data_IF_512201237698
#
_entry.id   IF_512201237698
#
_cell.length_a   1.000
_cell.length_b   1.000
_cell.length_c   1.000
_cell.angle_alpha   90.00
_cell.angle_beta   90.00
_cell.angle_gamma   90.00
#
_symmetry.space_group_name_H-M   'P 1'
#
loop_
_entity.id
_entity.type
_entity.pdbx_description
1 polymer ?
2 polymer ?
3 non-polymer ?
4 water ?
#
# COMPACT_ATOMS: atom_id res chain seq x y z
N UNK A 1 -19.76 -9.34 2.39
CA UNK A 1 -18.51 -9.31 1.65
C UNK A 1 -17.81 -10.64 1.83
N UNK A 2 -16.86 -10.84 1.07
CA UNK A 2 -16.19 -12.12 0.99
C UNK A 2 -14.67 -11.87 1.07
N UNK A 3 -13.92 -12.29 2.08
CA UNK A 3 -12.50 -12.12 2.25
C UNK A 3 -11.79 -13.41 1.98
N UNK A 4 -10.95 -13.42 0.95
CA UNK A 4 -10.22 -14.60 0.51
C UNK A 4 -8.87 -14.63 1.22
N UNK A 5 -8.59 -15.74 1.91
CA UNK A 5 -7.31 -15.94 2.58
C UNK A 5 -6.72 -17.31 2.19
N UNK A 6 -5.44 -17.51 2.48
CA UNK A 6 -4.80 -18.79 2.21
C UNK A 6 -3.77 -19.07 3.30
N UNK A 7 -3.63 -20.35 3.68
CA UNK A 7 -2.75 -20.76 4.76
C UNK A 7 -1.32 -20.27 4.53
N UNK A 8 -0.70 -19.72 5.58
CA UNK A 8 0.71 -19.38 5.54
C UNK A 8 1.10 -18.19 4.68
N UNK A 9 0.12 -17.48 4.11
CA UNK A 9 0.36 -16.21 3.42
C UNK A 9 0.27 -15.05 4.43
N UNK A 10 1.41 -14.40 4.72
CA UNK A 10 1.55 -13.44 5.82
C UNK A 10 0.62 -12.24 5.75
N UNK A 11 0.29 -11.78 4.53
CA UNK A 11 -0.67 -10.68 4.35
C UNK A 11 -2.05 -10.97 4.91
N UNK A 12 -2.36 -12.25 5.11
CA UNK A 12 -3.64 -12.60 5.74
C UNK A 12 -3.71 -12.24 7.22
N UNK A 13 -2.56 -12.11 7.88
CA UNK A 13 -2.54 -11.71 9.29
C UNK A 13 -3.19 -10.37 9.67
N UNK A 14 -2.73 -9.28 9.08
CA UNK A 14 -3.33 -8.01 9.42
C UNK A 14 -4.83 -7.97 9.01
N UNK A 15 -5.17 -8.50 7.85
CA UNK A 15 -6.54 -8.43 7.42
C UNK A 15 -7.50 -9.23 8.29
N UNK A 16 -7.09 -10.39 8.77
CA UNK A 16 -7.87 -11.10 9.73
C UNK A 16 -8.00 -10.40 11.10
N UNK A 17 -6.90 -9.78 11.53
CA UNK A 17 -6.91 -9.04 12.80
C UNK A 17 -7.76 -7.77 12.72
N UNK A 18 -7.86 -7.18 11.53
CA UNK A 18 -8.64 -5.94 11.35
C UNK A 18 -10.11 -6.16 10.98
N UNK A 19 -10.45 -7.37 10.54
CA UNK A 19 -11.80 -7.66 10.01
C UNK A 19 -12.93 -7.34 11.00
N UNK A 20 -12.64 -7.40 12.30
CA UNK A 20 -13.65 -7.15 13.34
C UNK A 20 -14.13 -5.72 13.37
N UNK A 21 -13.31 -4.81 12.82
CA UNK A 21 -13.67 -3.39 12.75
C UNK A 21 -14.84 -3.11 11.81
N UNK A 22 -15.15 -4.07 10.93
CA UNK A 22 -16.30 -3.96 10.03
C UNK A 22 -17.63 -4.37 10.68
N UNK A 23 -17.57 -4.99 11.87
CA UNK A 23 -18.77 -5.50 12.55
C UNK A 23 -19.79 -4.41 12.81
N UNK A 24 -21.04 -4.70 12.47
CA UNK A 24 -22.10 -3.73 12.63
C UNK A 24 -22.16 -2.73 11.48
N UNK A 25 -21.18 -2.77 10.57
CA UNK A 25 -21.31 -2.01 9.32
C UNK A 25 -21.55 -2.92 8.11
N UNK A 26 -20.79 -4.01 8.02
CA UNK A 26 -20.94 -5.00 6.96
C UNK A 26 -20.42 -6.34 7.44
N UNK A 27 -20.74 -7.40 6.72
CA UNK A 27 -20.34 -8.74 7.14
C UNK A 27 -19.12 -9.17 6.35
N UNK A 28 -18.17 -9.79 7.02
CA UNK A 28 -16.96 -10.29 6.36
C UNK A 28 -16.93 -11.81 6.50
N UNK A 29 -17.30 -12.55 5.46
CA UNK A 29 -17.14 -13.99 5.47
C UNK A 29 -15.72 -14.31 5.03
N UNK A 30 -15.14 -15.31 5.68
CA UNK A 30 -13.78 -15.76 5.34
C UNK A 30 -13.79 -16.99 4.43
N UNK A 31 -13.23 -16.84 3.24
CA UNK A 31 -13.10 -17.95 2.29
C UNK A 31 -11.63 -18.39 2.23
N UNK A 32 -11.34 -19.63 2.54
CA UNK A 32 -9.98 -20.13 2.53
C UNK A 32 -9.72 -20.90 1.24
N UNK A 33 -8.67 -20.43 0.46
CA UNK A 33 -8.41 -20.94 -0.88
C UNK A 33 -6.96 -21.36 -1.01
N UNK A 34 -6.64 -22.02 -2.03
CA UNK A 34 -5.29 -22.35 -2.34
C UNK A 34 -4.42 -21.17 -2.75
N UNK A 35 -3.12 -21.31 -2.62
CA UNK A 35 -2.21 -20.18 -2.89
C UNK A 35 -2.09 -19.84 -4.39
N UNK A 36 -2.66 -20.69 -5.24
CA UNK A 36 -2.61 -20.49 -6.69
C UNK A 36 -3.96 -20.17 -7.33
N UNK A 37 -4.99 -20.03 -6.51
CA UNK A 37 -6.32 -19.66 -6.98
C UNK A 37 -6.35 -18.18 -7.38
N UNK A 38 -6.85 -17.90 -8.58
CA UNK A 38 -6.95 -16.53 -9.09
C UNK A 38 -8.36 -16.00 -8.90
N UNK A 39 -8.59 -15.30 -7.80
CA UNK A 39 -9.94 -14.84 -7.47
C UNK A 39 -10.36 -13.48 -8.07
N UNK A 40 -9.38 -12.67 -8.47
CA UNK A 40 -9.66 -11.34 -9.01
C UNK A 40 -9.70 -11.40 -10.54
N UNK A 41 -10.87 -11.05 -11.13
CA UNK A 41 -11.11 -11.20 -12.59
C UNK A 41 -10.10 -10.45 -13.46
N UNK A 42 -9.58 -9.31 -12.98
CA UNK A 42 -8.71 -8.47 -13.81
C UNK A 42 -7.22 -8.69 -13.55
N UNK A 43 -6.87 -9.60 -12.64
CA UNK A 43 -5.47 -9.87 -12.32
C UNK A 43 -5.04 -11.24 -12.85
N UNK A 44 -3.91 -11.26 -13.56
CA UNK A 44 -3.48 -12.49 -14.23
C UNK A 44 -2.92 -13.47 -13.22
N UNK A 45 -2.10 -12.96 -12.30
CA UNK A 45 -1.43 -13.79 -11.29
C UNK A 45 -2.20 -13.81 -9.96
N UNK A 46 -2.25 -14.98 -9.31
CA UNK A 46 -3.03 -15.12 -8.08
C UNK A 46 -2.60 -14.14 -7.01
N UNK A 47 -3.57 -13.58 -6.31
CA UNK A 47 -3.28 -12.70 -5.19
C UNK A 47 -4.16 -13.12 -4.01
N UNK A 48 -3.56 -13.15 -2.84
CA UNK A 48 -4.26 -13.40 -1.58
C UNK A 48 -3.52 -12.61 -0.49
N UNK A 49 -4.25 -11.94 0.42
CA UNK A 49 -5.69 -11.78 0.58
C UNK A 49 -6.34 -10.80 -0.39
N UNK A 50 -7.59 -11.06 -0.65
CA UNK A 50 -8.41 -10.25 -1.51
C UNK A 50 -9.79 -10.07 -0.91
N UNK A 51 -10.33 -8.86 -1.01
CA UNK A 51 -11.64 -8.62 -0.50
C UNK A 51 -12.60 -8.32 -1.64
N UNK A 52 -13.61 -9.13 -1.74
CA UNK A 52 -14.72 -8.83 -2.67
C UNK A 52 -15.78 -8.06 -1.87
N UNK A 53 -15.91 -6.79 -2.21
CA UNK A 53 -16.82 -5.90 -1.54
C UNK A 53 -18.29 -6.20 -1.93
N UNK A 54 -19.22 -5.69 -1.13
CA UNK A 54 -20.64 -5.87 -1.44
C UNK A 54 -21.01 -5.27 -2.81
N UNK A 55 -20.33 -4.20 -3.19
CA UNK A 55 -20.47 -3.58 -4.51
C UNK A 55 -19.95 -4.46 -5.63
N UNK A 56 -19.14 -5.47 -5.29
CA UNK A 56 -18.50 -6.31 -6.30
C UNK A 56 -17.16 -5.77 -6.82
N UNK A 57 -16.76 -4.60 -6.34
CA UNK A 57 -15.39 -4.13 -6.46
C UNK A 57 -14.47 -5.01 -5.61
N UNK A 58 -13.18 -4.99 -5.94
CA UNK A 58 -12.19 -5.76 -5.22
C UNK A 58 -11.10 -4.89 -4.62
N UNK A 59 -10.68 -5.26 -3.41
CA UNK A 59 -9.45 -4.75 -2.88
C UNK A 59 -8.45 -5.88 -2.84
N UNK A 60 -7.29 -5.65 -3.46
CA UNK A 60 -6.26 -6.65 -3.57
C UNK A 60 -5.00 -6.26 -2.81
N UNK A 61 -5.05 -5.10 -2.15
CA UNK A 61 -3.94 -4.63 -1.35
C UNK A 61 -4.22 -4.90 0.11
N UNK A 62 -3.29 -5.59 0.78
CA UNK A 62 -3.44 -5.92 2.20
C UNK A 62 -3.66 -4.67 3.05
N UNK A 63 -2.84 -3.64 2.84
CA UNK A 63 -3.00 -2.39 3.58
C UNK A 63 -4.32 -1.67 3.27
N UNK A 64 -4.77 -1.74 2.02
CA UNK A 64 -6.06 -1.12 1.67
C UNK A 64 -7.24 -1.86 2.26
N UNK A 65 -7.12 -3.18 2.39
CA UNK A 65 -8.18 -4.00 2.98
C UNK A 65 -8.30 -3.57 4.43
N UNK A 66 -7.16 -3.49 5.12
CA UNK A 66 -7.13 -3.05 6.52
C UNK A 66 -7.65 -1.62 6.65
N UNK A 67 -7.24 -0.74 5.73
CA UNK A 67 -7.75 0.63 5.75
C UNK A 67 -9.26 0.64 5.62
N UNK A 68 -9.79 -0.11 4.66
CA UNK A 68 -11.24 -0.19 4.46
C UNK A 68 -11.97 -0.60 5.75
N UNK A 69 -11.48 -1.63 6.42
CA UNK A 69 -12.09 -2.09 7.66
C UNK A 69 -12.10 -0.99 8.72
N UNK A 70 -10.96 -0.28 8.85
CA UNK A 70 -10.89 0.84 9.80
C UNK A 70 -11.82 1.98 9.44
N UNK A 71 -11.91 2.29 8.15
CA UNK A 71 -12.79 3.37 7.71
C UNK A 71 -14.25 3.03 8.02
N UNK A 72 -14.62 1.77 7.85
CA UNK A 72 -15.95 1.31 8.24
C UNK A 72 -16.24 1.51 9.73
N UNK A 73 -15.21 1.40 10.56
CA UNK A 73 -15.37 1.56 12.00
C UNK A 73 -15.40 3.04 12.40
N UNK A 74 -15.23 3.93 11.43
CA UNK A 74 -15.33 5.38 11.65
C UNK A 74 -14.00 6.09 11.88
N UNK A 75 -12.91 5.42 11.51
CA UNK A 75 -11.56 5.97 11.61
C UNK A 75 -11.36 7.07 10.62
N UNK A 76 -10.65 8.11 11.06
CA UNK A 76 -10.33 9.26 10.22
C UNK A 76 -8.87 9.16 9.78
N UNK A 77 -8.65 9.37 8.48
CA UNK A 77 -7.32 9.26 7.92
C UNK A 77 -6.43 10.36 8.47
N UNK A 78 -5.18 10.00 8.79
CA UNK A 78 -4.20 10.99 9.22
C UNK A 78 -2.87 10.76 8.50
N UNK A 79 -2.09 11.81 8.39
CA UNK A 79 -0.86 11.79 7.66
C UNK A 79 0.21 10.83 8.19
N UNK A 80 0.32 10.77 9.52
CA UNK A 80 1.31 9.91 10.18
C UNK A 80 1.04 8.45 9.86
N UNK A 81 -0.23 8.05 9.88
CA UNK A 81 -0.58 6.70 9.50
C UNK A 81 -0.22 6.40 8.04
N UNK A 82 -0.54 7.32 7.13
CA UNK A 82 -0.12 7.14 5.72
C UNK A 82 1.39 6.94 5.60
N UNK A 83 2.13 7.71 6.39
CA UNK A 83 3.58 7.70 6.37
C UNK A 83 4.09 6.33 6.76
N UNK A 84 3.50 5.74 7.80
CA UNK A 84 3.89 4.39 8.23
C UNK A 84 3.56 3.35 7.20
N UNK A 85 2.37 3.48 6.62
CA UNK A 85 1.92 2.50 5.65
C UNK A 85 2.76 2.52 4.37
N UNK A 86 3.16 3.71 3.94
CA UNK A 86 4.01 3.82 2.75
C UNK A 86 5.41 3.25 3.03
N UNK A 87 5.95 3.55 4.20
CA UNK A 87 7.23 2.98 4.65
C UNK A 87 7.19 1.47 4.74
N UNK A 88 6.09 0.93 5.26
CA UNK A 88 5.93 -0.51 5.37
C UNK A 88 5.98 -1.18 3.99
N UNK A 89 5.34 -0.54 3.02
CA UNK A 89 5.19 -1.15 1.69
C UNK A 89 6.45 -1.12 0.87
N UNK A 90 7.21 -0.03 0.99
CA UNK A 90 8.36 0.25 0.13
C UNK A 90 9.71 -0.02 0.81
N UNK A 91 9.73 0.13 2.12
CA UNK A 91 10.96 -0.13 2.83
C UNK A 91 11.00 -1.41 3.66
N UNK A 92 10.03 -1.59 4.55
CA UNK A 92 10.06 -2.76 5.40
C UNK A 92 9.81 -4.05 4.65
N UNK A 93 8.82 -4.06 3.78
CA UNK A 93 8.48 -5.30 3.06
C UNK A 93 9.65 -5.96 2.31
N UNK A 94 10.43 -5.18 1.52
CA UNK A 94 11.61 -5.77 0.88
C UNK A 94 12.60 -6.39 1.88
N UNK A 95 12.88 -5.68 2.97
CA UNK A 95 13.83 -6.13 4.00
C UNK A 95 13.35 -7.39 4.70
N UNK A 96 12.07 -7.38 5.07
CA UNK A 96 11.41 -8.50 5.74
C UNK A 96 11.33 -9.73 4.86
N UNK A 97 10.99 -9.53 3.58
CA UNK A 97 10.99 -10.59 2.58
C UNK A 97 12.32 -11.35 2.55
N UNK A 98 13.42 -10.61 2.42
CA UNK A 98 14.75 -11.22 2.41
C UNK A 98 15.04 -12.01 3.69
N UNK A 99 14.84 -11.36 4.84
CA UNK A 99 15.05 -11.97 6.17
C UNK A 99 14.29 -13.27 6.35
N UNK A 100 13.03 -13.29 5.93
CA UNK A 100 12.19 -14.46 6.06
C UNK A 100 12.57 -15.52 5.04
N UNK A 101 12.99 -15.10 3.85
CA UNK A 101 13.48 -16.02 2.84
C UNK A 101 14.73 -16.74 3.32
N UNK A 102 15.63 -16.00 3.98
CA UNK A 102 16.84 -16.59 4.54
C UNK A 102 16.50 -17.59 5.63
N UNK A 103 15.60 -17.17 6.52
CA UNK A 103 15.25 -18.00 7.63
C UNK A 103 14.56 -19.25 7.22
N UNK A 104 13.47 -19.11 6.52
CA UNK A 104 12.67 -20.22 5.99
C UNK A 104 13.13 -21.09 4.85
N UNK A 105 13.59 -20.47 3.77
CA UNK A 105 13.98 -21.28 2.62
C UNK A 105 15.43 -21.75 2.71
N UNK A 106 16.30 -20.93 3.25
CA UNK A 106 17.73 -21.24 3.31
C UNK A 106 18.20 -21.80 4.66
N UNK A 107 17.30 -21.80 5.65
CA UNK A 107 17.63 -22.34 6.96
C UNK A 107 18.70 -21.57 7.73
N UNK A 108 18.96 -20.33 7.33
CA UNK A 108 19.88 -19.47 8.09
C UNK A 108 19.27 -19.10 9.45
N UNK A 109 20.12 -18.65 10.36
CA UNK A 109 19.70 -18.35 11.74
C UNK A 109 20.42 -17.11 12.28
N UNK A 110 19.97 -16.62 13.43
CA UNK A 110 20.58 -15.46 14.09
C UNK A 110 20.76 -14.26 13.18
N UNK A 111 21.95 -13.66 13.22
CA UNK A 111 22.24 -12.44 12.46
C UNK A 111 22.21 -12.61 10.94
N UNK A 112 22.38 -13.83 10.45
CA UNK A 112 22.23 -14.08 9.02
C UNK A 112 20.79 -13.85 8.56
N UNK A 113 19.87 -13.84 9.52
CA UNK A 113 18.44 -13.58 9.25
C UNK A 113 18.09 -12.15 9.60
N UNK A 114 18.46 -11.77 10.81
CA UNK A 114 18.08 -10.49 11.39
C UNK A 114 18.79 -9.33 10.69
N UNK A 115 20.00 -9.61 10.17
CA UNK A 115 20.79 -8.61 9.46
C UNK A 115 20.00 -7.74 8.49
N UNK A 116 19.21 -8.41 7.65
CA UNK A 116 18.40 -7.76 6.62
C UNK A 116 17.39 -6.73 7.15
N UNK A 117 16.99 -6.87 8.42
CA UNK A 117 15.96 -6.00 9.01
C UNK A 117 16.37 -5.16 10.22
N UNK A 118 17.59 -5.34 10.73
CA UNK A 118 18.00 -4.62 11.95
C UNK A 118 17.83 -3.10 11.89
N UNK A 119 18.24 -2.47 10.79
CA UNK A 119 18.07 -1.04 10.63
C UNK A 119 16.59 -0.64 10.71
N UNK A 120 15.75 -1.39 10.03
CA UNK A 120 14.29 -1.13 10.03
C UNK A 120 13.69 -1.34 11.43
N UNK A 121 14.12 -2.38 12.15
CA UNK A 121 13.64 -2.59 13.52
C UNK A 121 14.11 -1.48 14.46
N UNK A 122 15.37 -1.05 14.29
CA UNK A 122 15.88 0.08 15.03
C UNK A 122 15.04 1.33 14.80
N UNK A 123 14.64 1.57 13.56
CA UNK A 123 13.80 2.71 13.25
C UNK A 123 12.46 2.69 13.96
N UNK A 124 11.80 1.54 13.98
CA UNK A 124 10.52 1.41 14.67
C UNK A 124 10.67 1.64 16.16
N UNK A 125 11.68 0.99 16.74
CA UNK A 125 11.98 1.15 18.16
C UNK A 125 12.25 2.60 18.51
N UNK A 126 13.17 3.24 17.77
CA UNK A 126 13.50 4.64 17.97
C UNK A 126 12.27 5.54 17.87
N UNK A 127 11.43 5.31 16.86
CA UNK A 127 10.19 6.09 16.70
C UNK A 127 9.24 5.94 17.89
N UNK A 128 9.11 4.72 18.40
CA UNK A 128 8.28 4.47 19.57
C UNK A 128 8.84 5.12 20.84
N UNK A 129 10.15 5.10 20.99
CA UNK A 129 10.82 5.70 22.15
C UNK A 129 10.66 7.22 22.16
N UNK A 130 10.84 7.83 20.99
CA UNK A 130 10.88 9.29 20.86
C UNK A 130 9.51 9.93 21.06
N UNK A 131 8.46 9.21 20.67
CA UNK A 131 7.10 9.60 21.04
C UNK A 131 6.81 9.08 22.43
N UNK A 132 5.89 9.75 23.14
CA UNK A 132 5.52 9.33 24.49
C UNK A 132 4.38 8.32 24.46
N UNK A 133 3.69 8.28 23.32
CA UNK A 133 2.53 7.40 23.12
C UNK A 133 2.93 5.95 22.81
N UNK A 134 2.15 4.98 23.32
CA UNK A 134 2.45 3.54 23.18
C UNK A 134 2.24 2.97 21.78
N UNK A 135 1.65 3.75 20.87
CA UNK A 135 1.37 3.27 19.53
C UNK A 135 1.98 4.15 18.44
N UNK A 136 1.99 3.64 17.21
CA UNK A 136 2.79 4.21 16.14
C UNK A 136 2.37 5.59 15.66
N UNK A 137 1.06 5.86 15.76
CA UNK A 137 0.48 7.09 15.25
C UNK A 137 -0.35 7.80 16.29
N UNK A 138 -0.24 7.35 17.54
CA UNK A 138 -0.99 7.98 18.63
C UNK A 138 -1.19 7.10 19.85
N UNK A 139 -2.31 7.32 20.52
CA UNK A 139 -2.50 6.89 21.91
C UNK A 139 -3.23 5.56 22.06
N UNK A 140 -3.91 5.12 21.00
CA UNK A 140 -4.63 3.84 20.99
C UNK A 140 -4.21 2.99 19.78
N UNK A 141 -4.34 1.67 19.89
CA UNK A 141 -3.98 0.78 18.77
C UNK A 141 -4.84 1.09 17.55
N UNK A 142 -4.18 1.41 16.44
CA UNK A 142 -4.90 1.80 15.22
C UNK A 142 -4.40 1.10 13.96
N UNK A 143 -4.71 1.66 12.79
CA UNK A 143 -4.36 1.04 11.50
C UNK A 143 -2.86 0.79 11.26
N UNK A 144 -2.02 1.78 11.58
CA UNK A 144 -0.58 1.63 11.43
C UNK A 144 -0.06 0.47 12.27
N UNK A 145 -0.58 0.35 13.49
CA UNK A 145 -0.18 -0.74 14.37
C UNK A 145 -0.52 -2.12 13.82
N UNK A 146 -1.71 -2.28 13.27
CA UNK A 146 -2.13 -3.59 12.79
C UNK A 146 -1.34 -3.99 11.54
N UNK A 147 -1.15 -3.03 10.62
CA UNK A 147 -0.40 -3.31 9.41
C UNK A 147 1.05 -3.69 9.74
N UNK A 148 1.70 -2.91 10.59
CA UNK A 148 3.10 -3.17 10.96
C UNK A 148 3.25 -4.44 11.78
N UNK A 149 2.36 -4.63 12.74
CA UNK A 149 2.35 -5.87 13.51
C UNK A 149 2.20 -7.05 12.59
N UNK A 150 1.24 -6.97 11.66
CA UNK A 150 1.01 -8.06 10.72
C UNK A 150 2.21 -8.44 9.84
N UNK A 151 2.97 -7.44 9.42
CA UNK A 151 4.17 -7.69 8.62
C UNK A 151 5.24 -8.37 9.48
N UNK A 152 5.41 -7.86 10.68
CA UNK A 152 6.51 -8.30 11.54
C UNK A 152 6.24 -9.60 12.21
N UNK A 153 4.97 -9.88 12.48
CA UNK A 153 4.63 -11.01 13.33
C UNK A 153 5.35 -12.32 13.00
N UNK A 154 5.37 -12.76 11.71
CA UNK A 154 5.98 -14.06 11.42
C UNK A 154 7.44 -14.17 11.88
N UNK A 155 8.16 -13.06 11.84
CA UNK A 155 9.55 -13.02 12.34
C UNK A 155 9.59 -12.92 13.86
N UNK A 156 8.97 -11.86 14.38
CA UNK A 156 9.06 -11.49 15.79
C UNK A 156 8.32 -12.41 16.77
N UNK A 157 7.47 -13.29 16.25
CA UNK A 157 6.73 -14.24 17.09
C UNK A 157 7.63 -15.28 17.77
N UNK A 158 8.81 -15.52 17.19
CA UNK A 158 9.83 -16.34 17.83
C UNK A 158 10.74 -15.39 18.60
N UNK A 159 10.75 -15.46 19.96
CA UNK A 159 11.50 -14.51 20.82
C UNK A 159 12.99 -14.39 20.46
N UNK A 160 13.52 -15.42 19.81
CA UNK A 160 14.92 -15.42 19.37
C UNK A 160 15.17 -14.38 18.29
N UNK A 161 14.13 -13.95 17.59
CA UNK A 161 14.25 -12.97 16.51
C UNK A 161 13.66 -11.61 16.85
N UNK A 162 13.40 -11.40 18.12
CA UNK A 162 12.91 -10.12 18.64
C UNK A 162 14.02 -9.52 19.52
N UNK A 163 14.87 -8.65 18.94
CA UNK A 163 16.09 -8.22 19.63
C UNK A 163 15.82 -7.54 20.97
N UNK A 164 16.47 -8.08 22.01
CA UNK A 164 16.26 -7.71 23.41
C UNK A 164 16.44 -6.21 23.70
N UNK A 165 17.43 -5.60 23.05
CA UNK A 165 17.77 -4.19 23.29
C UNK A 165 16.72 -3.21 22.79
N UNK A 166 15.86 -3.67 21.89
CA UNK A 166 14.82 -2.84 21.30
C UNK A 166 13.58 -2.93 22.19
N UNK A 167 13.63 -2.23 23.32
CA UNK A 167 12.63 -2.42 24.37
C UNK A 167 11.28 -1.78 24.06
N UNK A 168 11.29 -0.71 23.29
CA UNK A 168 10.06 -0.04 22.92
C UNK A 168 9.28 -0.86 21.95
N UNK A 169 10.00 -1.39 20.99
CA UNK A 169 9.44 -2.25 20.00
C UNK A 169 8.89 -3.50 20.65
N UNK A 170 9.67 -4.08 21.56
CA UNK A 170 9.26 -5.26 22.34
C UNK A 170 7.95 -5.06 23.06
N UNK A 171 7.86 -4.01 23.86
CA UNK A 171 6.64 -3.72 24.59
C UNK A 171 5.42 -3.47 23.68
N UNK A 172 5.62 -2.75 22.59
CA UNK A 172 4.56 -2.50 21.59
C UNK A 172 4.07 -3.78 20.98
N UNK A 173 5.02 -4.63 20.61
CA UNK A 173 4.72 -5.87 19.92
C UNK A 173 3.96 -6.81 20.84
N UNK A 174 4.39 -6.89 22.09
CA UNK A 174 3.67 -7.67 23.12
C UNK A 174 2.23 -7.19 23.34
N UNK A 175 2.03 -5.89 23.47
CA UNK A 175 0.73 -5.34 23.67
C UNK A 175 -0.16 -5.73 22.47
N UNK A 176 0.34 -5.62 21.24
CA UNK A 176 -0.46 -6.02 20.09
C UNK A 176 -0.75 -7.52 19.96
N UNK A 177 0.27 -8.32 20.16
CA UNK A 177 0.12 -9.72 19.99
C UNK A 177 -0.85 -10.35 20.98
N UNK A 178 -1.05 -9.74 22.13
CA UNK A 178 -1.91 -10.28 23.18
C UNK A 178 -3.39 -9.98 22.96
N UNK A 179 -3.68 -9.05 22.05
CA UNK A 179 -5.07 -8.73 21.74
C UNK A 179 -5.72 -9.94 21.07
N UNK A 180 -6.96 -10.24 21.47
CA UNK A 180 -7.65 -11.44 20.99
C UNK A 180 -7.74 -11.54 19.45
N UNK A 181 -8.05 -10.43 18.76
CA UNK A 181 -8.08 -10.58 17.31
C UNK A 181 -6.70 -10.89 16.70
N UNK A 182 -5.63 -10.42 17.35
CA UNK A 182 -4.29 -10.72 16.84
C UNK A 182 -3.90 -12.19 17.07
N UNK A 183 -4.24 -12.71 18.24
CA UNK A 183 -3.96 -14.10 18.61
C UNK A 183 -4.67 -15.05 17.64
N UNK A 184 -5.94 -14.76 17.37
CA UNK A 184 -6.74 -15.57 16.47
C UNK A 184 -6.18 -15.52 15.08
N UNK A 185 -5.80 -14.32 14.62
CA UNK A 185 -5.21 -14.19 13.27
C UNK A 185 -3.93 -15.02 13.17
N UNK A 186 -3.08 -14.93 14.19
CA UNK A 186 -1.84 -15.71 14.24
C UNK A 186 -2.09 -17.22 14.17
N UNK A 187 -3.05 -17.69 14.97
CA UNK A 187 -3.42 -19.09 14.97
C UNK A 187 -3.97 -19.55 13.63
N UNK A 188 -4.75 -18.70 12.97
CA UNK A 188 -5.35 -19.04 11.70
C UNK A 188 -4.30 -19.18 10.57
N UNK A 189 -3.35 -18.25 10.53
CA UNK A 189 -2.45 -18.14 9.38
C UNK A 189 -1.25 -19.08 9.53
N UNK A 190 -0.67 -19.10 10.72
CA UNK A 190 0.55 -19.88 10.98
C UNK A 190 0.27 -21.27 11.57
N UNK A 191 -0.90 -21.42 12.20
CA UNK A 191 -1.32 -22.68 12.81
C UNK A 191 -0.21 -23.19 13.75
N UNK A 192 0.22 -24.44 13.62
CA UNK A 192 1.24 -24.97 14.52
C UNK A 192 2.69 -24.78 14.01
N UNK A 193 2.84 -24.24 12.81
CA UNK A 193 4.16 -24.24 12.18
C UNK A 193 5.01 -23.00 12.43
N UNK A 194 4.45 -21.99 13.11
CA UNK A 194 5.16 -20.72 13.25
C UNK A 194 5.60 -20.18 11.90
N UNK A 195 6.82 -19.66 11.84
CA UNK A 195 7.34 -19.04 10.66
C UNK A 195 7.39 -20.04 9.48
N UNK A 196 7.52 -21.30 9.77
CA UNK A 196 7.65 -22.32 8.70
C UNK A 196 6.40 -22.49 7.82
N UNK A 197 5.27 -21.96 8.29
CA UNK A 197 4.00 -21.95 7.55
C UNK A 197 4.16 -21.17 6.26
N UNK A 198 5.02 -20.17 6.29
CA UNK A 198 5.32 -19.33 5.12
C UNK A 198 6.04 -20.01 4.00
N UNK A 199 6.67 -21.12 4.26
CA UNK A 199 7.60 -21.69 3.29
C UNK A 199 7.09 -21.84 1.83
N UNK A 200 5.85 -22.32 1.63
CA UNK A 200 5.39 -22.39 0.23
C UNK A 200 5.31 -21.02 -0.45
N UNK A 201 4.83 -20.02 0.29
CA UNK A 201 4.67 -18.64 -0.20
C UNK A 201 6.01 -17.95 -0.50
N UNK A 202 7.00 -18.12 0.37
CA UNK A 202 8.30 -17.45 0.31
C UNK A 202 9.12 -17.99 -0.78
N UNK A 203 8.96 -19.28 -0.93
CA UNK A 203 9.28 -20.04 -2.09
C UNK A 203 10.00 -21.34 -1.84
N UNK B 1 14.26 5.34 -15.79
CA UNK B 1 13.58 5.26 -14.47
C UNK B 1 12.44 6.26 -14.30
N UNK B 2 11.79 6.19 -13.15
CA UNK B 2 10.67 7.07 -12.86
C UNK B 2 11.11 8.47 -12.56
N UNK B 3 10.22 9.43 -12.84
CA UNK B 3 10.32 10.80 -12.34
C UNK B 3 10.90 10.81 -10.94
N UNK B 4 11.87 11.68 -10.71
CA UNK B 4 12.33 11.95 -9.34
C UNK B 4 11.15 12.50 -8.54
N UNK B 5 11.09 12.13 -7.28
CA UNK B 5 9.94 12.50 -6.46
C UNK B 5 9.75 14.02 -6.29
N UNK B 6 10.84 14.78 -6.19
CA UNK B 6 10.76 16.25 -6.06
C UNK B 6 10.17 16.86 -7.33
N UNK B 7 10.51 16.28 -8.48
CA UNK B 7 9.96 16.72 -9.76
C UNK B 7 8.48 16.38 -9.85
N UNK B 8 8.12 15.17 -9.43
CA UNK B 8 6.71 14.80 -9.48
C UNK B 8 5.85 15.65 -8.53
N UNK B 9 6.39 15.93 -7.34
CA UNK B 9 5.66 16.74 -6.35
C UNK B 9 5.52 18.20 -6.82
N UNK B 10 6.53 18.71 -7.51
CA UNK B 10 6.43 20.05 -8.06
C UNK B 10 5.35 20.11 -9.12
N UNK B 11 5.28 19.07 -9.94
CA UNK B 11 4.26 18.92 -10.95
C UNK B 11 2.86 18.79 -10.33
N UNK B 12 2.75 17.98 -9.28
CA UNK B 12 1.49 17.86 -8.56
C UNK B 12 1.00 19.18 -7.93
N UNK B 13 1.93 19.97 -7.37
CA UNK B 13 1.54 21.28 -6.83
C UNK B 13 0.90 22.17 -7.91
N UNK B 14 1.53 22.22 -9.08
CA UNK B 14 0.99 22.99 -10.20
C UNK B 14 -0.38 22.47 -10.65
N UNK B 15 -0.52 21.16 -10.77
CA UNK B 15 -1.80 20.55 -11.12
C UNK B 15 -2.91 20.89 -10.12
N UNK B 16 -2.54 20.94 -8.84
CA UNK B 16 -3.53 21.20 -7.81
C UNK B 16 -3.86 22.69 -7.71
N UNK B 17 -3.02 23.52 -8.35
CA UNK B 17 -3.17 24.97 -8.30
C UNK B 17 -2.57 25.58 -7.05
N UNK B 18 -1.66 24.84 -6.40
CA UNK B 18 -0.92 25.39 -5.26
C UNK B 18 0.14 26.39 -5.72
N UNK B 19 0.24 27.51 -5.02
CA UNK B 19 0.95 28.74 -5.46
C UNK B 19 2.43 28.90 -5.72
N UNK B 20 3.32 28.45 -4.85
CA UNK B 20 3.15 28.19 -3.47
C UNK B 20 4.44 28.38 -2.71
N UNK B 21 5.38 27.53 -3.03
CA UNK B 21 6.57 27.36 -2.28
C UNK B 21 6.83 25.89 -2.05
N UNK B 22 6.77 25.42 -0.78
CA UNK B 22 7.18 24.04 -0.43
C UNK B 22 8.50 23.59 -1.02
N UNK B 23 9.50 23.45 -0.16
CA UNK B 23 10.78 22.83 -0.54
C UNK B 23 10.79 21.39 -0.01
N UNK B 24 11.33 20.49 -0.83
CA UNK B 24 11.45 19.09 -0.47
C UNK B 24 12.92 18.75 -0.35
N UNK B 25 13.24 17.99 0.68
CA UNK B 25 14.57 17.43 0.76
C UNK B 25 14.41 15.96 0.44
N UNK B 26 15.52 15.27 0.37
CA UNK B 26 15.51 13.88 0.02
C UNK B 26 16.33 13.11 1.04
N UNK B 27 15.87 11.90 1.33
CA UNK B 27 16.50 11.10 2.36
C UNK B 27 16.77 9.68 1.87
N UNK B 28 17.97 9.19 2.19
CA UNK B 28 18.34 7.81 1.90
C UNK B 28 18.77 7.57 0.47
N UNK B 29 19.23 6.35 0.22
CA UNK B 29 19.72 5.90 -1.08
C UNK B 29 18.69 6.05 -2.22
N UNK B 30 17.42 5.82 -1.89
CA UNK B 30 16.32 5.90 -2.86
C UNK B 30 15.77 7.32 -3.01
N UNK B 31 16.36 8.28 -2.32
CA UNK B 31 16.03 9.71 -2.47
C UNK B 31 14.54 9.95 -2.16
N UNK B 32 14.12 9.44 -1.00
CA UNK B 32 12.73 9.56 -0.57
C UNK B 32 12.42 11.01 -0.22
N UNK B 33 11.29 11.55 -0.75
CA UNK B 33 10.97 12.96 -0.50
C UNK B 33 10.57 13.25 0.95
N UNK B 34 11.00 14.40 1.45
CA UNK B 34 10.66 14.85 2.79
C UNK B 34 10.13 16.28 2.70
N UNK B 35 8.97 16.52 3.29
CA UNK B 35 8.39 17.86 3.36
C UNK B 35 8.42 18.32 4.81
N UNK B 36 9.04 19.48 5.05
CA UNK B 36 8.88 20.11 6.36
C UNK B 36 7.74 21.13 6.28
N UNK B 37 6.59 20.78 6.87
CA UNK B 37 5.41 21.64 6.82
C UNK B 37 5.54 22.77 7.83
N UNK B 38 5.08 23.96 7.45
CA UNK B 38 5.11 25.11 8.35
C UNK B 38 4.22 24.89 9.57
N UNK B 39 4.85 24.98 10.74
CA UNK B 39 4.18 24.77 12.03
C UNK B 39 3.48 23.41 12.13
N UNK B 40 4.06 22.42 11.44
CA UNK B 40 3.56 21.05 11.48
C UNK B 40 4.68 20.03 11.47
N UNK B 41 4.33 18.73 11.42
CA UNK B 41 5.34 17.68 11.36
C UNK B 41 6.03 17.62 9.99
N UNK B 42 7.18 16.95 9.94
CA UNK B 42 7.80 16.55 8.69
C UNK B 42 7.05 15.34 8.15
N UNK B 43 6.86 15.30 6.83
CA UNK B 43 6.23 14.15 6.21
C UNK B 43 7.17 13.55 5.21
N UNK B 44 7.16 12.22 5.14
CA UNK B 44 8.06 11.50 4.28
C UNK B 44 7.31 10.49 3.38
N UNK B 45 7.70 10.43 2.11
CA UNK B 45 7.14 9.47 1.16
C UNK B 45 6.32 10.15 0.06
N UNK B 46 6.45 9.68 -1.17
CA UNK B 46 5.70 10.31 -2.25
C UNK B 46 4.19 10.38 -2.05
N UNK B 47 3.56 9.27 -1.71
CA UNK B 47 2.08 9.25 -1.68
C UNK B 47 1.57 9.92 -0.41
N UNK B 48 2.35 9.82 0.68
CA UNK B 48 2.03 10.53 1.93
C UNK B 48 2.04 12.03 1.72
N UNK B 49 3.08 12.51 1.07
CA UNK B 49 3.14 13.94 0.75
C UNK B 49 2.04 14.33 -0.24
N UNK B 50 1.82 13.49 -1.26
CA UNK B 50 0.75 13.78 -2.21
C UNK B 50 -0.61 13.97 -1.55
N UNK B 51 -1.01 13.06 -0.66
CA UNK B 51 -2.28 13.18 0.05
C UNK B 51 -2.29 14.46 0.90
N UNK B 52 -1.13 14.82 1.46
CA UNK B 52 -1.03 16.07 2.22
C UNK B 52 -1.25 17.30 1.35
N UNK B 53 -0.66 17.31 0.17
CA UNK B 53 -0.83 18.41 -0.78
C UNK B 53 -2.29 18.60 -1.21
N UNK B 54 -3.00 17.49 -1.41
CA UNK B 54 -4.40 17.54 -1.80
C UNK B 54 -5.21 18.27 -0.73
N UNK B 55 -4.87 17.96 0.52
CA UNK B 55 -5.47 18.66 1.66
C UNK B 55 -5.10 20.14 1.74
N UNK B 56 -3.83 20.47 1.49
CA UNK B 56 -3.38 21.87 1.42
C UNK B 56 -4.18 22.66 0.39
N UNK B 57 -4.55 22.00 -0.70
CA UNK B 57 -5.31 22.60 -1.80
C UNK B 57 -6.81 22.70 -1.55
N UNK B 58 -7.26 22.31 -0.35
CA UNK B 58 -8.68 22.18 -0.04
C UNK B 58 -9.41 21.29 -1.06
N UNK B 59 -8.76 20.19 -1.40
CA UNK B 59 -9.30 19.25 -2.37
C UNK B 59 -9.33 17.84 -1.79
N UNK B 60 -9.72 17.72 -0.53
CA UNK B 60 -9.75 16.41 0.15
C UNK B 60 -10.60 15.36 -0.54
N UNK B 61 -11.59 15.80 -1.34
CA UNK B 61 -12.45 14.90 -2.10
C UNK B 61 -11.65 14.03 -3.09
N UNK B 62 -10.45 14.49 -3.45
CA UNK B 62 -9.57 13.73 -4.36
C UNK B 62 -9.05 12.48 -3.68
N UNK B 63 -9.25 12.37 -2.36
CA UNK B 63 -8.86 11.15 -1.65
C UNK B 63 -9.98 10.14 -1.50
N UNK B 64 -11.17 10.47 -2.00
CA UNK B 64 -12.35 9.59 -1.91
C UNK B 64 -13.39 10.14 -0.93
N UNK B 65 -14.66 9.86 -1.20
CA UNK B 65 -15.76 10.45 -0.42
C UNK B 65 -16.55 9.44 0.41
N UNK B 66 -16.16 8.16 0.31
CA UNK B 66 -16.74 7.05 1.10
C UNK B 66 -15.65 6.11 1.57
N UNK B 67 -15.95 5.24 2.54
CA UNK B 67 -14.96 4.29 3.02
C UNK B 67 -14.38 3.47 1.86
N UNK B 68 -15.26 2.95 1.01
CA UNK B 68 -14.87 2.17 -0.15
C UNK B 68 -14.01 2.98 -1.13
N UNK B 69 -14.47 4.17 -1.51
CA UNK B 69 -13.69 5.01 -2.43
C UNK B 69 -12.31 5.37 -1.85
N UNK B 70 -12.26 5.71 -0.55
CA UNK B 70 -11.00 6.04 0.11
C UNK B 70 -10.01 4.87 0.08
N UNK B 71 -10.47 3.69 0.46
CA UNK B 71 -9.64 2.49 0.36
C UNK B 71 -9.17 2.20 -1.09
N UNK B 72 -10.05 2.37 -2.07
CA UNK B 72 -9.68 2.14 -3.47
C UNK B 72 -8.64 3.15 -3.98
N UNK B 73 -8.78 4.42 -3.59
CA UNK B 73 -7.74 5.41 -3.91
C UNK B 73 -6.40 4.94 -3.36
N UNK B 74 -6.39 4.49 -2.10
CA UNK B 74 -5.11 4.12 -1.47
C UNK B 74 -4.54 2.84 -2.07
N UNK B 75 -5.40 1.93 -2.48
CA UNK B 75 -4.98 0.74 -3.18
C UNK B 75 -4.24 1.11 -4.49
N UNK B 76 -4.78 2.11 -5.21
CA UNK B 76 -4.19 2.46 -6.51
C UNK B 76 -2.97 3.32 -6.39
N UNK B 77 -2.89 4.11 -5.33
CA UNK B 77 -1.64 4.79 -4.98
C UNK B 77 -0.52 3.81 -4.63
N UNK B 78 -0.84 2.77 -3.86
CA UNK B 78 0.16 1.73 -3.57
C UNK B 78 0.64 0.97 -4.82
N UNK B 79 -0.32 0.64 -5.69
CA UNK B 79 -0.03 0.03 -6.98
C UNK B 79 0.94 0.91 -7.77
N UNK B 80 0.67 2.21 -7.81
CA UNK B 80 1.62 3.15 -8.41
C UNK B 80 3.04 3.01 -7.88
N UNK B 81 3.22 3.07 -6.56
CA UNK B 81 4.60 3.06 -6.03
C UNK B 81 5.30 1.69 -5.98
N UNK B 82 4.52 0.63 -5.79
CA UNK B 82 5.09 -0.73 -5.72
C UNK B 82 5.16 -1.47 -7.07
N UNK B 83 4.19 -1.27 -7.96
CA UNK B 83 4.13 -2.01 -9.24
C UNK B 83 4.68 -1.20 -10.41
N UNK B 84 4.18 0.02 -10.59
CA UNK B 84 4.61 0.89 -11.69
C UNK B 84 6.03 1.42 -11.48
N UNK B 85 6.35 1.88 -10.28
CA UNK B 85 7.71 2.34 -9.96
C UNK B 85 8.66 1.21 -9.56
N UNK B 86 8.13 0.01 -9.36
CA UNK B 86 8.91 -1.15 -8.90
C UNK B 86 9.40 -2.08 -10.00
N UNK B 87 9.73 -3.31 -9.62
CA UNK B 87 10.33 -4.29 -10.54
C UNK B 87 9.42 -4.75 -11.65
N UNK B 88 8.13 -4.87 -11.34
CA UNK B 88 7.16 -5.47 -12.28
C UNK B 88 6.96 -4.71 -13.60
N UNK B 89 7.08 -3.38 -13.56
CA UNK B 89 7.06 -2.56 -14.78
C UNK B 89 8.39 -2.66 -15.52
N UNK B 90 9.47 -2.89 -14.78
CA UNK B 90 10.81 -2.99 -15.37
C UNK B 90 10.98 -4.34 -16.06
N UNK B 91 10.36 -5.37 -15.48
CA UNK B 91 10.57 -6.75 -15.93
C UNK B 91 9.43 -7.30 -16.80
N UNK B 92 8.25 -6.72 -16.69
CA UNK B 92 7.09 -7.16 -17.42
C UNK B 92 5.97 -6.11 -17.44
N UNK B 93 6.19 -5.03 -18.14
CA UNK B 93 5.22 -3.94 -18.26
C UNK B 93 3.94 -4.40 -18.94
N UNK B 94 4.04 -5.34 -19.85
CA UNK B 94 2.84 -5.77 -20.57
C UNK B 94 1.84 -6.54 -19.74
N UNK B 95 2.27 -7.26 -18.71
CA UNK B 95 1.30 -7.93 -17.83
C UNK B 95 0.58 -6.88 -16.99
N UNK B 96 1.30 -5.85 -16.59
CA UNK B 96 0.74 -4.72 -15.85
C UNK B 96 -0.29 -3.97 -16.71
N UNK B 97 0.05 -3.71 -17.95
CA UNK B 97 -0.89 -3.09 -18.85
C UNK B 97 -2.10 -3.98 -19.16
N UNK B 98 -1.88 -5.26 -19.36
CA UNK B 98 -3.00 -6.20 -19.56
C UNK B 98 -3.97 -6.16 -18.38
N UNK B 99 -3.45 -6.14 -17.15
CA UNK B 99 -4.31 -6.14 -15.95
C UNK B 99 -5.08 -4.83 -15.84
N UNK B 100 -4.40 -3.71 -16.03
CA UNK B 100 -5.06 -2.41 -16.03
C UNK B 100 -6.09 -2.32 -17.13
N UNK B 101 -5.76 -2.86 -18.30
CA UNK B 101 -6.72 -2.87 -19.39
C UNK B 101 -8.00 -3.62 -19.04
N UNK B 102 -7.86 -4.77 -18.40
CA UNK B 102 -9.00 -5.55 -17.96
C UNK B 102 -9.78 -4.78 -16.88
N UNK B 103 -9.05 -4.19 -15.93
CA UNK B 103 -9.69 -3.43 -14.87
C UNK B 103 -10.50 -2.22 -15.35
N UNK B 104 -9.97 -1.52 -16.34
CA UNK B 104 -10.58 -0.28 -16.81
C UNK B 104 -11.63 -0.46 -17.90
N UNK B 105 -11.96 -1.71 -18.24
CA UNK B 105 -12.96 -1.97 -19.28
C UNK B 105 -14.29 -1.25 -19.02
N UNK B 106 -14.70 -1.22 -17.75
CA UNK B 106 -16.04 -0.72 -17.42
C UNK B 106 -15.99 0.42 -16.41
N UNK B 107 -14.87 1.15 -16.42
CA UNK B 107 -14.67 2.24 -15.46
C UNK B 107 -14.16 3.48 -16.19
N UNK B 108 -14.67 4.64 -15.79
CA UNK B 108 -14.18 5.91 -16.35
C UNK B 108 -12.86 6.26 -15.69
N UNK B 109 -12.87 6.23 -14.36
CA UNK B 109 -11.67 6.51 -13.58
C UNK B 109 -11.30 5.27 -12.77
N UNK B 110 -10.14 5.30 -12.13
CA UNK B 110 -9.66 4.15 -11.34
C UNK B 110 -10.63 3.67 -10.25
N UNK B 111 -11.30 4.60 -9.57
CA UNK B 111 -12.28 4.21 -8.54
C UNK B 111 -13.73 4.13 -9.08
N UNK B 112 -13.96 4.55 -10.31
CA UNK B 112 -15.32 4.55 -10.89
C UNK B 112 -15.67 5.86 -11.57
N UNK B 113 -16.77 6.49 -11.17
CA UNK B 113 -17.20 7.77 -11.81
C UNK B 113 -16.57 9.04 -11.25
N UNK B 114 -15.89 8.95 -10.11
CA UNK B 114 -15.21 10.11 -9.54
C UNK B 114 -13.70 10.09 -9.79
N UNK B 115 -13.21 11.20 -10.31
CA UNK B 115 -11.81 11.50 -10.47
C UNK B 115 -11.15 11.69 -9.09
N UNK B 116 -9.99 11.08 -8.92
CA UNK B 116 -9.26 11.13 -7.64
C UNK B 116 -7.74 11.28 -7.82
N UNK B 117 -7.04 11.46 -6.71
CA UNK B 117 -5.58 11.51 -6.70
C UNK B 117 -4.92 10.27 -7.33
N UNK B 118 -5.60 9.13 -7.23
CA UNK B 118 -5.09 7.90 -7.82
C UNK B 118 -4.98 8.00 -9.35
N UNK B 119 -5.97 8.62 -10.01
CA UNK B 119 -5.86 8.85 -11.45
C UNK B 119 -4.68 9.73 -11.76
N UNK B 120 -4.51 10.82 -10.99
CA UNK B 120 -3.43 11.76 -11.23
C UNK B 120 -2.07 11.07 -11.18
N UNK B 121 -1.81 10.34 -10.09
CA UNK B 121 -0.50 9.73 -9.90
C UNK B 121 -0.25 8.55 -10.84
N UNK B 122 -1.30 7.77 -11.15
CA UNK B 122 -1.11 6.65 -12.09
C UNK B 122 -0.80 7.20 -13.48
N UNK B 123 -1.47 8.30 -13.85
CA UNK B 123 -1.16 9.02 -15.10
C UNK B 123 0.30 9.49 -15.16
N UNK B 124 0.74 10.19 -14.12
CA UNK B 124 2.11 10.67 -14.08
C UNK B 124 3.08 9.52 -14.16
N UNK B 125 2.78 8.46 -13.42
CA UNK B 125 3.67 7.30 -13.30
C UNK B 125 3.71 6.47 -14.56
N UNK B 126 2.61 6.41 -15.29
CA UNK B 126 2.54 5.65 -16.54
C UNK B 126 2.99 6.44 -17.75
N UNK B 127 3.07 7.76 -17.62
CA UNK B 127 3.37 8.59 -18.79
C UNK B 127 4.57 8.10 -19.60
N UNK B 128 5.68 7.74 -18.94
CA UNK B 128 6.92 7.31 -19.62
C UNK B 128 6.74 6.05 -20.47
N UNK B 129 5.80 5.20 -20.09
CA UNK B 129 5.52 3.99 -20.87
C UNK B 129 4.55 4.27 -22.01
N UNK B 130 3.49 5.03 -21.71
CA UNK B 130 2.43 5.29 -22.68
C UNK B 130 2.93 6.16 -23.83
N UNK B 131 3.77 7.16 -23.51
CA UNK B 131 4.33 8.07 -24.52
C UNK B 131 5.11 7.28 -25.60
N UNK B 132 5.61 6.10 -25.23
CA UNK B 132 6.44 5.26 -26.11
C UNK B 132 5.68 4.12 -26.80
N UNK B 133 4.41 3.94 -26.46
CA UNK B 133 3.60 2.88 -27.06
C UNK B 133 3.39 3.14 -28.55
N UNK B 134 3.39 2.06 -29.34
CA UNK B 134 3.06 2.17 -30.75
C UNK B 134 1.55 2.38 -30.96
N UNK B 135 1.21 2.72 -32.21
CA UNK B 135 -0.17 2.81 -32.65
C UNK B 135 -0.91 1.50 -32.29
N UNK B 136 -0.34 0.35 -32.64
CA UNK B 136 -1.00 -0.92 -32.42
C UNK B 136 -1.16 -1.26 -30.93
N UNK B 137 -0.15 -0.97 -30.14
CA UNK B 137 -0.20 -1.18 -28.69
C UNK B 137 -1.28 -0.32 -27.99
N UNK B 138 -1.41 0.93 -28.42
CA UNK B 138 -2.52 1.78 -27.91
C UNK B 138 -3.89 1.21 -28.26
N UNK B 139 -3.99 0.56 -29.43
CA UNK B 139 -5.22 -0.12 -29.83
C UNK B 139 -5.43 -1.39 -29.03
N UNK B 140 -4.35 -2.11 -28.73
CA UNK B 140 -4.45 -3.34 -27.92
C UNK B 140 -4.92 -3.04 -26.49
N UNK B 141 -4.35 -2.01 -25.89
CA UNK B 141 -4.69 -1.61 -24.53
C UNK B 141 -5.70 -0.48 -24.58
N UNK B 142 -6.80 -0.74 -25.27
CA UNK B 142 -7.82 0.22 -25.58
C UNK B 142 -8.39 0.93 -24.33
N UNK B 143 -8.56 0.18 -23.24
CA UNK B 143 -9.20 0.73 -22.03
C UNK B 143 -8.23 1.58 -21.25
N UNK B 144 -6.95 1.19 -21.27
CA UNK B 144 -5.89 2.03 -20.71
C UNK B 144 -5.76 3.33 -21.51
N UNK B 145 -5.76 3.22 -22.84
CA UNK B 145 -5.70 4.39 -23.73
C UNK B 145 -6.84 5.37 -23.47
N UNK B 146 -8.07 4.84 -23.38
CA UNK B 146 -9.23 5.66 -23.16
C UNK B 146 -9.13 6.39 -21.79
N UNK B 147 -8.74 5.67 -20.74
CA UNK B 147 -8.58 6.31 -19.41
C UNK B 147 -7.47 7.35 -19.43
N UNK B 148 -6.33 6.99 -20.04
CA UNK B 148 -5.16 7.88 -20.12
C UNK B 148 -5.54 9.15 -20.89
N UNK B 149 -6.27 8.96 -22.00
CA UNK B 149 -6.76 10.10 -22.74
C UNK B 149 -7.65 11.03 -21.89
N UNK B 150 -8.56 10.45 -21.11
CA UNK B 150 -9.41 11.26 -20.24
C UNK B 150 -8.55 12.03 -19.28
N UNK B 151 -7.54 11.38 -18.69
CA UNK B 151 -6.73 12.12 -17.73
C UNK B 151 -5.90 13.22 -18.39
N UNK B 152 -5.34 12.95 -19.57
CA UNK B 152 -4.50 13.98 -20.21
C UNK B 152 -5.34 15.19 -20.66
N UNK B 153 -6.65 15.02 -20.76
CA UNK B 153 -7.55 16.15 -21.05
C UNK B 153 -8.21 16.76 -19.85
N UNK B 154 -7.97 16.20 -18.67
CA UNK B 154 -8.61 16.68 -17.44
C UNK B 154 -8.02 18.03 -16.98
N UNK B 155 -8.88 19.01 -16.57
CA UNK B 155 -8.31 20.33 -16.35
C UNK B 155 -7.09 20.37 -15.42
N UNK B 156 -6.03 21.03 -15.88
CA UNK B 156 -4.85 21.28 -15.06
C UNK B 156 -3.86 20.11 -14.87
N UNK B 157 -4.20 18.92 -15.36
CA UNK B 157 -3.38 17.76 -15.01
C UNK B 157 -2.10 17.60 -15.84
N UNK B 158 -2.22 17.78 -17.15
CA UNK B 158 -1.13 17.51 -18.09
C UNK B 158 0.13 18.35 -17.83
N UNK B 159 -0.06 19.62 -17.51
CA UNK B 159 1.05 20.54 -17.30
C UNK B 159 2.08 20.47 -18.45
N UNK B 160 3.34 20.14 -18.17
CA UNK B 160 4.39 20.12 -19.22
C UNK B 160 4.49 18.79 -19.95
N UNK B 161 3.71 17.79 -19.54
CA UNK B 161 3.87 16.44 -20.09
C UNK B 161 3.36 16.32 -21.54
N UNK B 162 4.10 15.60 -22.38
CA UNK B 162 3.71 15.46 -23.78
C UNK B 162 2.32 14.86 -23.94
N UNK B 163 1.51 15.47 -24.80
CA UNK B 163 0.26 14.87 -25.20
C UNK B 163 0.54 13.61 -26.01
N UNK B 164 -0.22 12.55 -25.75
CA UNK B 164 -0.14 11.29 -26.51
C UNK B 164 -1.31 11.25 -27.50
N UNK B 165 -1.05 10.75 -28.72
CA UNK B 165 -2.08 10.71 -29.75
C UNK B 165 -2.89 9.40 -29.63
N UNK B 166 -4.21 9.53 -29.55
CA UNK B 166 -5.12 8.38 -29.50
C UNK B 166 -6.14 8.47 -30.62
N UNK B 167 -6.37 7.35 -31.29
CA UNK B 167 -7.23 7.28 -32.45
C UNK B 167 -8.23 6.15 -32.22
N UNK B 168 -9.48 6.48 -32.05
CA UNK B 168 -10.51 5.51 -31.88
C UNK B 168 -10.70 4.74 -33.21
N UNK B 169 -10.88 3.41 -33.12
CA UNK B 169 -11.05 2.55 -34.30
C UNK B 169 -12.34 1.86 -33.99
N UNK B 170 -13.43 2.60 -34.22
CA UNK B 170 -14.77 2.15 -33.94
C UNK B 170 -15.71 2.54 -35.08
#
# INVERSE_FOLDING_TARGET
>A
MRLFVSDGVPGCLPVLAAAGRARGRAEVLISTVGPQDCVVPFLTRPKVPVLQLDSGNYLFSTSAICRYFFLLSGWEQDDLTNQWLEWEATELQPALSAALYYLVVQGKKGEDVLGSVRRALTHIDHSLSRQNCPFLAGETESLADIVLWGALYPLLQDPAYLPEELSALHSWFQTLSTQEPCQRAAQTVLKQQGVLALRPYLQKQPQLEHHHHHH
>B
GHMAAAAELSLLEKSLGLSKGNKYSAQGERQIPVLQTNDGPSLMGLTTIAAHLVKQANKEYLLGSTAEEKAMVQQWLEYRVTQVDGHSSKNDIHTLLMDLNSYLEDKVYLTGYNFTLADILLYYGLHRFIVDLTVQEKEKYLNVSRWFCHIQHYPGIRQHLSSVVFIKNRL
#
